data_IF_545988407861
#
_entry.id   IF_545988407861
#
_cell.length_a   1.000
_cell.length_b   1.000
_cell.length_c   1.000
_cell.angle_alpha   90.00
_cell.angle_beta   90.00
_cell.angle_gamma   90.00
#
_symmetry.space_group_name_H-M   'P 1'
#
loop_
_entity.id
_entity.type
_entity.pdbx_description
1 polymer ?
#
# COMPACT_ATOMS: atom_id res chain seq x y z
N UNK A 1 22.18 3.06 -38.55
CA UNK A 1 21.71 2.67 -39.88
C UNK A 1 21.03 1.44 -39.91
N UNK A 2 21.22 0.19 -39.84
CA UNK A 2 20.69 -0.75 -39.94
C UNK A 2 19.75 -1.39 -39.03
N UNK A 3 18.99 -0.64 -37.95
CA UNK A 3 18.12 -1.11 -36.94
C UNK A 3 16.93 -0.25 -37.29
N UNK A 4 17.33 1.12 -37.87
CA UNK A 4 16.25 1.95 -38.16
C UNK A 4 15.35 1.68 -39.40
N UNK A 5 16.03 0.56 -40.47
CA UNK A 5 15.45 0.26 -41.96
C UNK A 5 14.55 -0.99 -41.37
N UNK A 6 14.77 -1.83 -40.01
CA UNK A 6 14.07 -2.94 -39.51
C UNK A 6 12.85 -2.29 -38.70
N UNK A 7 12.84 -1.12 -38.28
CA UNK A 7 11.64 -0.59 -37.23
C UNK A 7 10.98 -0.11 -38.07
N UNK A 8 11.64 0.49 -39.03
CA UNK A 8 9.98 0.88 -39.99
C UNK A 8 9.64 -0.17 -41.18
N UNK A 9 10.09 -1.09 -41.48
CA UNK A 9 9.65 -2.61 -41.80
C UNK A 9 8.50 -2.84 -41.00
N UNK A 10 8.84 -3.13 -39.83
CA UNK A 10 7.83 -3.71 -38.35
C UNK A 10 6.59 -3.08 -38.38
N UNK A 11 6.94 -1.48 -38.43
CA UNK A 11 6.10 -0.35 -38.41
C UNK A 11 5.14 -0.69 -39.43
N UNK A 12 5.62 -0.37 -40.89
CA UNK A 12 4.67 -0.81 -42.44
C UNK A 12 3.74 -1.75 -41.91
N UNK A 13 4.08 -3.11 -41.45
CA UNK A 13 3.70 -4.70 -41.69
C UNK A 13 2.54 -4.24 -40.65
N UNK A 14 2.78 -3.68 -39.56
CA UNK A 14 1.62 -3.68 -38.14
C UNK A 14 0.32 -3.18 -38.70
N UNK A 15 0.89 -1.57 -39.19
CA UNK A 15 -0.33 -0.86 -40.16
C UNK A 15 -0.67 -1.72 -41.58
N UNK A 16 0.13 -2.40 -42.48
CA UNK A 16 -1.00 -3.24 -42.90
C UNK A 16 -1.83 -4.25 -42.53
N UNK A 17 -1.50 -4.83 -41.72
CA UNK A 17 -2.45 -5.92 -40.76
C UNK A 17 -3.74 -5.24 -40.23
N UNK A 18 -3.65 -3.93 -39.27
CA UNK A 18 -4.55 -3.20 -39.25
C UNK A 18 -5.59 -2.35 -40.20
N UNK A 19 -5.26 -2.48 -41.62
CA UNK A 19 -5.69 -2.14 -42.65
C UNK A 19 -6.75 -2.83 -43.05
N UNK A 20 -6.08 -4.04 -43.18
CA UNK A 20 -6.74 -5.71 -43.53
C UNK A 20 -7.91 -5.85 -42.28
N UNK A 21 -7.91 -5.05 -41.65
CA UNK A 21 -9.26 -5.37 -40.42
C UNK A 21 -9.98 -4.23 -40.25
N UNK A 22 -9.76 -3.39 -41.08
CA UNK A 22 -10.00 -1.98 -41.39
C UNK A 22 -10.36 -1.33 -39.84
N UNK A 23 -9.20 -1.22 -39.02
CA UNK A 23 -8.83 -0.85 -38.29
C UNK A 23 -8.02 0.43 -38.15
N UNK A 24 -8.23 2.01 -37.29
CA UNK A 24 -6.84 2.83 -37.21
C UNK A 24 -5.33 2.21 -37.01
N UNK A 25 -5.17 3.18 -38.54
CA UNK A 25 -3.56 2.79 -38.44
C UNK A 25 -2.59 3.29 -38.07
N UNK A 26 -3.18 4.67 -37.13
CA UNK A 26 -2.38 5.89 -36.70
C UNK A 26 -1.76 5.91 -35.29
N UNK A 27 -0.53 6.11 -34.87
CA UNK A 27 -0.44 5.87 -33.20
C UNK A 27 1.16 5.37 -33.27
N UNK A 28 1.72 5.25 -31.80
CA UNK A 28 3.21 4.80 -31.54
C UNK A 28 2.93 3.01 -31.68
N UNK A 29 4.11 2.35 -32.21
CA UNK A 29 4.47 0.75 -32.76
C UNK A 29 3.34 -0.14 -31.40
N UNK A 30 3.63 -0.09 -29.91
CA UNK A 30 2.71 -0.40 -28.94
C UNK A 30 1.21 -0.16 -28.94
N UNK A 31 0.65 1.05 -29.42
CA UNK A 31 -1.15 1.15 -29.75
C UNK A 31 -1.64 0.55 -30.97
N UNK A 32 -1.03 0.08 -31.99
CA UNK A 32 -1.25 -0.36 -33.17
C UNK A 32 -0.96 -2.01 -32.67
N UNK A 33 0.21 -2.51 -31.78
CA UNK A 33 0.14 -3.48 -30.98
C UNK A 33 -1.26 -4.04 -30.03
N UNK A 34 -1.68 -3.51 -29.77
CA UNK A 34 -2.49 -3.49 -28.65
C UNK A 34 -3.73 -3.72 -29.30
N UNK A 35 -3.85 -2.50 -30.54
CA UNK A 35 -5.05 -3.00 -31.64
C UNK A 35 -5.15 -4.20 -32.04
N UNK A 36 -4.04 -4.83 -32.75
CA UNK A 36 -4.04 -5.97 -33.21
C UNK A 36 -4.53 -6.70 -32.22
N UNK A 37 -3.69 -7.12 -31.29
CA UNK A 37 -4.17 -7.95 -29.70
C UNK A 37 -6.04 -7.57 -29.34
N UNK A 38 -6.32 -6.35 -29.78
CA UNK A 38 -7.90 -6.30 -29.31
C UNK A 38 -8.38 -6.73 -30.56
N UNK A 39 -8.49 -6.82 -31.87
CA UNK A 39 -8.93 -7.73 -32.87
C UNK A 39 -8.84 -8.74 -32.74
N UNK A 40 -8.27 -9.68 -31.88
CA UNK A 40 -7.89 -11.16 -32.09
C UNK A 40 -6.60 -11.45 -32.65
N UNK A 41 -5.84 -10.77 -32.76
CA UNK A 41 -4.66 -11.58 -33.28
C UNK A 41 -3.69 -12.24 -32.53
N UNK A 42 -3.13 -13.27 -32.61
CA UNK A 42 -2.32 -13.86 -31.71
C UNK A 42 -0.97 -13.34 -31.22
N UNK A 43 -0.36 -12.62 -29.70
CA UNK A 43 0.33 -12.29 -29.75
C UNK A 43 1.78 -13.28 -30.65
N UNK A 44 1.47 -14.56 -31.01
CA UNK A 44 2.35 -15.08 -31.37
C UNK A 44 2.67 -15.07 -32.86
N UNK A 45 2.11 -14.12 -33.79
CA UNK A 45 2.24 -14.09 -34.88
C UNK A 45 2.48 -11.95 -34.76
N UNK A 46 2.60 -11.50 -33.80
CA UNK A 46 3.48 -10.26 -33.43
C UNK A 46 5.03 -10.12 -33.38
N UNK A 47 5.34 -11.33 -32.34
CA UNK A 47 6.26 -11.54 -31.17
C UNK A 47 7.02 -12.57 -32.30
N UNK A 48 7.09 -13.33 -33.15
CA UNK A 48 8.03 -14.27 -34.27
C UNK A 48 9.07 -12.98 -35.57
N UNK A 49 8.52 -11.40 -35.01
CA UNK A 49 9.44 -11.16 -35.95
C UNK A 49 10.58 -9.75 -35.09
N UNK A 50 10.33 -10.15 -33.66
CA UNK A 50 11.37 -9.64 -33.19
C UNK A 50 12.65 -10.65 -32.09
N UNK A 51 13.85 -10.47 -32.64
CA UNK A 51 14.70 -11.19 -31.53
C UNK A 51 14.59 -10.48 -29.95
N UNK A 52 14.79 -11.55 -29.39
CA UNK A 52 15.02 -11.11 -28.08
C UNK A 52 15.78 -10.43 -27.64
N UNK A 53 14.72 -9.72 -26.63
CA UNK A 53 15.84 -8.05 -26.04
C UNK A 53 15.21 -8.26 -25.03
N UNK A 54 15.65 -8.98 -24.00
CA UNK A 54 15.44 -8.92 -22.60
C UNK A 54 15.28 -7.38 -22.41
N UNK A 55 14.31 -7.27 -21.37
CA UNK A 55 14.46 -5.96 -20.67
C UNK A 55 12.84 -6.61 -20.04
N UNK A 56 13.05 -6.58 -18.62
CA UNK A 56 11.44 -6.63 -17.52
C UNK A 56 11.11 -5.37 -17.50
N UNK A 57 9.46 -5.60 -17.32
CA UNK A 57 9.00 -5.59 -16.00
C UNK A 57 7.53 -5.82 -15.64
N UNK A 58 6.65 -5.24 -15.01
CA UNK A 58 5.86 -5.81 -14.40
C UNK A 58 4.40 -5.37 -14.95
N UNK A 59 3.35 -6.10 -15.45
CA UNK A 59 1.96 -5.78 -15.15
C UNK A 59 1.23 -5.84 -16.46
N UNK A 60 -0.26 -6.27 -16.16
CA UNK A 60 -0.90 -6.76 -15.63
C UNK A 60 -2.45 -7.33 -16.24
N UNK A 61 -3.03 -8.15 -15.12
CA UNK A 61 -4.47 -8.51 -15.68
C UNK A 61 -4.58 -9.00 -17.03
N UNK A 62 -4.77 -10.52 -16.97
CA UNK A 62 -5.87 -11.46 -17.77
C UNK A 62 -6.26 -12.50 -17.07
N UNK A 63 -7.88 -11.95 -16.88
CA UNK A 63 -8.83 -12.82 -16.11
C UNK A 63 -9.41 -13.66 -17.34
N UNK A 64 -9.37 -14.66 -17.36
CA UNK A 64 -10.59 -15.65 -17.88
C UNK A 64 -11.24 -15.67 -19.12
N UNK A 65 -11.05 -16.84 -20.13
CA UNK A 65 -11.85 -17.70 -20.57
C UNK A 65 -11.53 -18.91 -21.84
N UNK A 66 -11.26 -19.80 -22.04
CA UNK A 66 -12.33 -21.06 -21.56
C UNK A 66 -11.43 -22.28 -21.54
N UNK A 67 -12.07 -23.01 -20.46
CA UNK A 67 -13.35 -24.23 -21.03
C UNK A 67 -12.44 -24.95 -22.32
N UNK A 68 -11.57 -26.48 -21.85
CA UNK A 68 -12.25 -27.36 -23.05
C UNK A 68 -11.35 -28.19 -23.97
N UNK A 69 -10.11 -28.91 -22.89
CA UNK A 69 -9.87 -29.72 -23.86
C UNK A 69 -8.40 -30.48 -22.78
N UNK A 70 -8.90 -31.99 -22.63
CA UNK A 70 -7.61 -32.15 -21.47
C UNK A 70 -6.32 -32.83 -21.86
N UNK A 71 -5.65 -31.98 -22.21
CA UNK A 71 -4.60 -31.83 -22.68
C UNK A 71 -3.67 -32.14 -21.07
N UNK A 72 -2.99 -33.01 -20.28
CA UNK A 72 -2.35 -33.26 -19.66
C UNK A 72 -1.27 -31.93 -19.42
N UNK A 73 -2.16 -30.51 -18.44
CA UNK A 73 -1.33 -29.65 -18.09
C UNK A 73 0.17 -29.95 -17.96
N UNK A 74 1.17 -29.21 -18.38
CA UNK A 74 2.61 -29.31 -18.44
C UNK A 74 2.69 -29.11 -17.08
N UNK A 75 3.72 -29.59 -16.29
CA UNK A 75 3.66 -29.63 -14.81
C UNK A 75 4.00 -28.06 -13.94
N UNK A 76 4.66 -26.86 -14.66
CA UNK A 76 4.46 -25.59 -14.72
C UNK A 76 3.51 -25.07 -14.41
N UNK A 77 2.28 -25.65 -14.76
CA UNK A 77 0.62 -25.00 -14.87
C UNK A 77 -0.33 -25.52 -13.62
N UNK A 78 -0.08 -26.50 -13.41
CA UNK A 78 -0.52 -27.57 -11.92
C UNK A 78 -0.32 -26.74 -11.27
N UNK A 79 1.44 -26.53 -10.77
CA UNK A 79 1.85 -25.88 -9.74
C UNK A 79 1.36 -24.37 -10.04
N UNK A 80 1.39 -23.71 -10.83
CA UNK A 80 0.75 -22.31 -10.65
C UNK A 80 -0.54 -22.48 -10.32
N UNK A 81 -1.22 -23.02 -10.98
CA UNK A 81 -2.79 -23.58 -9.91
C UNK A 81 -2.89 -23.87 -8.48
N UNK A 82 -1.78 -24.53 -8.26
CA UNK A 82 -1.65 -24.94 -6.51
C UNK A 82 -1.50 -23.76 -6.02
N UNK A 83 -0.28 -22.80 -6.75
CA UNK A 83 -0.13 -21.70 -5.70
C UNK A 83 -1.22 -20.71 -5.90
N UNK A 84 -1.79 -20.40 -7.25
CA UNK A 84 -2.75 -19.04 -6.93
C UNK A 84 -4.13 -20.11 -5.45
N UNK A 85 -4.27 -21.36 -5.55
CA UNK A 85 -4.97 -21.77 -4.98
C UNK A 85 -4.76 -21.68 -3.63
N UNK A 86 -3.56 -21.19 -3.10
CA UNK A 86 -3.14 -21.43 -1.79
C UNK A 86 -2.84 -19.86 -1.58
N UNK A 87 -2.38 -19.34 -2.57
CA UNK A 87 -3.13 -17.80 -2.29
C UNK A 87 -4.02 -17.07 -1.99
N UNK A 88 -5.03 -17.66 -2.72
CA UNK A 88 -6.30 -17.44 -2.53
C UNK A 88 -6.56 -17.60 -0.64
N UNK A 89 -6.66 -19.06 -0.67
CA UNK A 89 -7.17 -19.08 0.73
C UNK A 89 -6.53 -19.24 2.30
N UNK A 90 -4.75 -18.25 1.35
CA UNK A 90 -4.24 -17.11 2.40
C UNK A 90 -5.58 -15.91 2.37
N UNK A 91 -5.35 -15.37 1.11
CA UNK A 91 -6.48 -14.18 1.41
C UNK A 91 -7.57 -14.37 2.03
N UNK A 92 -8.45 -15.16 2.38
CA UNK A 92 -9.58 -15.78 2.86
C UNK A 92 -9.43 -15.74 3.99
N UNK A 93 -8.21 -16.48 4.89
CA UNK A 93 -8.24 -16.10 6.05
C UNK A 93 -7.40 -14.30 6.61
N UNK A 94 -6.68 -14.20 6.04
CA UNK A 94 -7.22 -12.62 6.28
C UNK A 94 -7.89 -11.78 6.14
N UNK A 95 -8.69 -12.01 5.39
CA UNK A 95 -9.73 -11.06 5.30
C UNK A 95 -10.69 -10.87 6.55
N UNK A 96 -10.96 -12.64 6.54
CA UNK A 96 -11.79 -13.12 7.73
C UNK A 96 -10.80 -12.65 9.51
N UNK A 97 -9.52 -12.97 9.40
CA UNK A 97 -8.74 -12.05 10.92
C UNK A 97 -8.84 -10.92 10.61
N UNK A 98 -8.99 -9.56 9.34
CA UNK A 98 -9.31 -8.63 9.56
C UNK A 98 -10.53 -7.70 10.07
N UNK A 99 -11.75 -8.82 9.81
CA UNK A 99 -12.79 -8.60 10.33
C UNK A 99 -13.26 -8.70 11.25
N UNK A 100 -12.87 -10.20 11.95
CA UNK A 100 -12.67 -10.38 13.58
C UNK A 100 -12.03 -9.46 13.91
N UNK A 101 -10.61 -8.65 13.54
CA UNK A 101 -9.88 -8.07 14.67
C UNK A 101 -10.58 -6.22 13.98
N UNK A 102 -11.67 -5.99 13.29
CA UNK A 102 -12.59 -4.60 13.30
C UNK A 102 -13.52 -5.05 14.33
N UNK A 103 -14.38 -5.94 14.19
CA UNK A 103 -15.45 -6.77 14.96
C UNK A 103 -14.77 -6.50 16.80
N UNK A 104 -13.69 -6.95 17.18
CA UNK A 104 -12.84 -6.84 18.32
C UNK A 104 -12.73 -5.17 18.72
N UNK A 105 -12.52 -4.51 17.70
CA UNK A 105 -12.44 -3.20 17.92
C UNK A 105 -13.66 -2.54 17.68
N UNK A 106 -14.92 -2.86 17.24
CA UNK A 106 -16.26 -2.57 17.19
C UNK A 106 -16.73 -2.56 18.57
N UNK A 107 -16.32 -3.95 19.36
CA UNK A 107 -16.82 -4.21 20.67
C UNK A 107 -16.32 -4.11 21.87
N UNK A 108 -15.20 -3.79 21.49
CA UNK A 108 -14.36 -2.61 22.32
C UNK A 108 -14.76 -1.72 22.91
N UNK A 109 -15.21 -1.45 24.36
CA UNK A 109 -16.05 -0.38 24.49
C UNK A 109 -14.89 0.43 24.49
N UNK A 110 -15.70 1.39 23.21
CA UNK A 110 -15.15 2.56 22.75
C UNK A 110 -14.31 3.08 23.64
N UNK A 111 -13.10 3.56 24.22
CA UNK A 111 -13.08 4.64 25.47
C UNK A 111 -12.95 5.56 24.49
N UNK A 112 -13.53 6.48 24.05
CA UNK A 112 -13.81 7.10 23.07
C UNK A 112 -12.56 8.19 23.21
N UNK A 113 -12.32 8.42 21.67
CA UNK A 113 -11.43 9.68 20.96
C UNK A 113 -12.08 11.35 21.45
N UNK A 114 -13.64 11.01 21.61
CA UNK A 114 -14.07 12.13 22.10
C UNK A 114 -14.71 12.16 23.60
N UNK A 115 -14.09 10.81 24.42
CA UNK A 115 -13.75 11.30 25.85
C UNK A 115 -12.01 11.26 26.09
N UNK A 116 -11.10 11.81 25.46
CA UNK A 116 -10.04 12.19 25.55
C UNK A 116 -9.72 13.28 25.80
N UNK A 117 -10.22 14.42 25.95
CA UNK A 117 -10.18 15.62 26.55
C UNK A 117 -10.35 15.89 27.71
N UNK A 118 -11.69 14.91 27.81
CA UNK A 118 -12.03 14.65 29.61
C UNK A 118 -11.43 13.45 30.50
N UNK A 119 -11.34 12.34 29.36
CA UNK A 119 -10.50 11.40 30.60
C UNK A 119 -8.83 12.20 30.65
N UNK A 120 -8.35 12.22 29.48
CA UNK A 120 -7.16 13.57 29.69
C UNK A 120 -7.36 14.62 31.23
N UNK A 121 -8.38 15.27 31.40
CA UNK A 121 -8.56 16.14 31.94
C UNK A 121 -8.73 15.34 33.70
N UNK A 122 -9.34 14.18 33.50
CA UNK A 122 -9.26 13.64 35.04
C UNK A 122 -7.94 13.50 34.97
N UNK A 123 -7.02 12.96 34.41
CA UNK A 123 -5.82 12.42 34.33
C UNK A 123 -5.03 13.52 34.80
N UNK A 124 -4.93 14.63 34.43
CA UNK A 124 -4.69 16.13 34.68
C UNK A 124 -4.82 16.75 35.99
N UNK A 125 -5.80 16.79 36.20
CA UNK A 125 -5.53 16.79 37.43
C UNK A 125 -5.02 16.11 38.32
N UNK A 126 -5.06 14.77 38.39
CA UNK A 126 -4.22 13.67 39.33
C UNK A 126 -2.26 14.04 38.72
N UNK A 127 -1.94 14.47 37.25
CA UNK A 127 -0.85 14.49 37.43
C UNK A 127 -0.31 15.90 37.75
N UNK A 128 -1.11 16.90 37.95
CA UNK A 128 -0.95 18.40 38.55
C UNK A 128 -0.92 18.27 40.10
N UNK A 129 -1.56 16.88 40.79
CA UNK A 129 -1.21 17.09 41.78
C UNK A 129 -0.35 16.57 42.45
N UNK A 130 0.48 15.56 41.46
CA UNK A 130 1.85 14.93 41.71
C UNK A 130 2.65 15.51 41.55
N UNK A 131 2.93 16.78 40.97
CA UNK A 131 3.79 17.52 40.87
C UNK A 131 3.79 18.78 42.00
N UNK A 132 4.91 18.91 43.07
CA UNK A 132 4.77 19.93 43.81
C UNK A 132 4.92 21.47 42.94
N UNK A 133 4.50 22.52 43.75
CA UNK A 133 4.26 23.84 42.70
C UNK A 133 5.68 24.56 43.14
N UNK A 134 6.19 24.82 42.18
CA UNK A 134 7.76 25.40 42.08
C UNK A 134 7.79 27.07 43.01
N UNK A 135 8.28 26.88 43.87
CA UNK A 135 8.34 27.95 44.62
C UNK A 135 9.31 29.34 43.56
N UNK A 136 10.12 28.89 43.01
CA UNK A 136 11.69 29.67 42.52
C UNK A 136 12.61 29.58 43.40
N UNK A 137 12.84 29.01 44.36
CA UNK A 137 13.61 28.26 45.31
C UNK A 137 14.71 27.33 44.52
N UNK A 138 16.14 28.05 44.43
CA UNK A 138 16.91 27.40 43.53
C UNK A 138 17.54 25.92 44.17
N UNK A 139 17.44 26.10 45.42
CA UNK A 139 17.54 24.77 45.87
C UNK A 139 17.20 23.03 45.96
N UNK A 140 15.46 23.49 45.07
CA UNK A 140 14.40 22.52 44.71
C UNK A 140 14.18 22.61 43.46
N UNK A 141 14.54 23.21 42.47
CA UNK A 141 14.53 23.24 41.04
C UNK A 141 15.29 22.26 40.73
N UNK A 142 16.53 21.62 40.85
CA UNK A 142 16.78 20.05 40.56
C UNK A 142 15.84 18.97 40.13
N UNK A 143 15.48 19.17 41.85
CA UNK A 143 14.42 17.69 42.57
C UNK A 143 13.04 17.89 41.86
N UNK A 144 12.65 19.15 41.42
CA UNK A 144 11.17 19.54 41.13
C UNK A 144 11.30 19.41 39.44
N UNK A 145 12.77 19.51 38.75
CA UNK A 145 12.83 18.82 37.20
C UNK A 145 12.49 17.28 37.43
N UNK A 146 13.76 17.11 37.90
CA UNK A 146 13.92 15.57 37.99
C UNK A 146 12.66 14.38 37.77
N UNK A 147 11.27 15.25 38.95
CA UNK A 147 10.30 14.91 39.07
C UNK A 147 9.29 14.89 37.90
N UNK A 148 9.33 16.12 37.42
CA UNK A 148 8.47 16.45 36.30
C UNK A 148 9.35 15.84 34.61
N UNK A 149 10.50 15.75 34.69
CA UNK A 149 10.74 14.69 33.57
C UNK A 149 10.74 13.33 33.64
N UNK A 150 10.50 12.39 35.02
CA UNK A 150 10.21 11.56 35.04
C UNK A 150 8.79 11.07 34.74
N UNK A 151 7.79 11.87 35.45
CA UNK A 151 6.47 11.82 35.14
C UNK A 151 6.03 12.08 33.74
N UNK A 152 6.77 12.80 32.88
CA UNK A 152 6.64 13.55 31.69
C UNK A 152 7.11 11.46 30.89
N UNK A 153 8.14 11.39 31.28
CA UNK A 153 8.59 9.84 30.40
C UNK A 153 7.79 8.50 31.01
N UNK A 154 7.13 9.01 32.03
CA UNK A 154 5.79 7.68 31.92
C UNK A 154 4.92 7.73 31.72
N UNK A 155 4.42 8.90 31.14
CA UNK A 155 2.88 8.93 31.05
C UNK A 155 3.10 9.59 29.47
N UNK A 156 4.14 9.41 28.69
CA UNK A 156 4.16 9.42 27.20
C UNK A 156 3.04 10.87 26.75
N UNK A 157 3.49 12.05 27.67
CA UNK A 157 2.89 13.57 27.27
C UNK A 157 3.21 13.42 25.78
N UNK A 158 2.04 14.63 25.04
CA UNK A 158 2.82 15.11 24.03
C UNK A 158 3.37 16.84 24.68
N UNK A 159 3.88 17.26 23.68
CA UNK A 159 5.04 18.29 23.27
C UNK A 159 3.74 19.55 23.93
N UNK A 160 2.54 19.55 24.11
CA UNK A 160 1.46 20.45 24.18
C UNK A 160 1.11 20.24 25.55
N UNK A 161 0.86 19.34 25.71
CA UNK A 161 0.42 19.04 27.47
C UNK A 161 1.51 19.09 28.42
N UNK A 162 2.63 18.91 28.09
CA UNK A 162 4.42 19.07 28.86
C UNK A 162 4.09 20.64 28.99
N UNK A 163 4.56 21.40 27.96
CA UNK A 163 4.09 23.00 28.47
C UNK A 163 3.03 23.44 28.80
N UNK A 164 1.90 22.71 29.05
CA UNK A 164 0.66 23.39 29.56
C UNK A 164 0.73 23.18 30.82
N UNK A 165 1.92 21.81 31.83
CA UNK A 165 2.18 21.37 32.78
C UNK A 165 3.37 22.51 33.54
N UNK A 166 4.15 22.60 32.77
CA UNK A 166 5.25 23.12 33.48
C UNK A 166 4.55 25.16 33.29
N UNK A 167 4.04 25.49 32.48
CA UNK A 167 3.00 26.87 33.09
C UNK A 167 2.37 26.93 34.07
N UNK A 168 1.42 25.70 34.26
CA UNK A 168 0.81 26.18 35.40
C UNK A 168 1.68 25.64 36.73
N UNK A 169 3.07 25.26 36.99
CA UNK A 169 3.56 24.75 38.51
C UNK A 169 4.32 26.02 37.98
N UNK A 170 4.57 26.58 37.66
CA UNK A 170 5.63 27.65 37.89
C UNK A 170 5.31 28.79 38.67
N UNK A 171 5.13 28.90 40.24
CA UNK A 171 4.74 30.18 40.98
C UNK A 171 4.82 31.43 39.89
N UNK A 172 4.12 32.52 40.30
CA UNK A 172 3.78 33.54 39.51
C UNK A 172 4.28 34.77 40.23
#
# INVERSE_FOLDING_TARGET
MHHDVQLLNILAELKEKLKGLNLPSSGAKLELVKRLLNAGVPSEELQAQNPPTETADEHGDEAWHNAGEASPAPPSILLKYKFLRQKRDLAVREAELLRRECELLRMSPRCEESARTGANGRKWKDLKDLISEFDGNCSDSERWEKQVRKLLASYALDDYEAKAILCNHLAG
#
